data_IF_800730126913
#
_entry.id   IF_800730126913
#
_cell.length_a   1.000
_cell.length_b   1.000
_cell.length_c   1.000
_cell.angle_alpha   90.00
_cell.angle_beta   90.00
_cell.angle_gamma   90.00
#
_symmetry.space_group_name_H-M   'P 1'
#
loop_
_entity.id
_entity.type
_entity.pdbx_description
1 polymer ?
2 polymer ?
3 non-polymer ?
4 non-polymer ?
5 non-polymer ?
6 water ?
#
# COMPACT_ATOMS: atom_id res chain seq x y z
N UNK A 7 -9.87 -11.73 16.07
CA UNK A 7 -9.11 -10.57 15.63
C UNK A 7 -8.60 -10.72 14.18
N UNK A 8 -7.35 -11.13 14.03
CA UNK A 8 -6.63 -11.24 12.74
C UNK A 8 -6.26 -9.89 12.08
N UNK A 9 -6.69 -8.78 12.67
CA UNK A 9 -6.36 -7.46 12.15
C UNK A 9 -4.98 -6.98 12.61
N UNK A 10 -4.45 -7.61 13.65
CA UNK A 10 -3.04 -7.48 13.96
C UNK A 10 -2.24 -8.05 12.81
N UNK A 11 -2.74 -9.15 12.27
CA UNK A 11 -2.07 -9.82 11.18
C UNK A 11 -2.04 -8.99 9.91
N UNK A 12 -3.14 -8.30 9.61
CA UNK A 12 -3.22 -7.47 8.40
C UNK A 12 -2.14 -6.37 8.44
N UNK A 13 -2.04 -5.77 9.61
CA UNK A 13 -1.02 -4.80 9.94
C UNK A 13 0.39 -5.38 9.81
N UNK A 14 0.61 -6.58 10.34
CA UNK A 14 1.94 -7.20 10.29
C UNK A 14 2.31 -7.50 8.85
N UNK A 15 1.38 -8.13 8.13
CA UNK A 15 1.60 -8.46 6.74
C UNK A 15 1.86 -7.22 5.90
N UNK A 16 1.05 -6.19 6.11
CA UNK A 16 1.25 -4.94 5.41
C UNK A 16 2.61 -4.33 5.71
N UNK A 17 3.01 -4.34 6.98
CA UNK A 17 4.30 -3.75 7.29
C UNK A 17 5.45 -4.54 6.67
N UNK A 18 5.33 -5.87 6.69
CA UNK A 18 6.36 -6.73 6.12
C UNK A 18 6.46 -6.67 4.60
N UNK A 19 5.33 -6.67 3.88
CA UNK A 19 5.34 -6.65 2.41
C UNK A 19 6.01 -5.41 1.90
N UNK A 20 5.74 -4.33 2.62
CA UNK A 20 6.28 -3.03 2.31
C UNK A 20 7.78 -3.04 2.54
N UNK A 21 8.18 -3.51 3.71
CA UNK A 21 9.60 -3.59 4.01
C UNK A 21 10.34 -4.53 3.05
N UNK A 22 9.64 -5.56 2.56
CA UNK A 22 10.24 -6.58 1.71
C UNK A 22 10.41 -6.07 0.31
N UNK A 23 9.41 -5.33 -0.16
CA UNK A 23 9.38 -4.86 -1.54
C UNK A 23 10.44 -3.79 -1.75
N UNK A 24 10.78 -3.09 -0.68
CA UNK A 24 11.88 -2.13 -0.73
C UNK A 24 13.16 -2.86 -1.06
N UNK A 25 13.33 -4.06 -0.51
CA UNK A 25 14.53 -4.83 -0.77
C UNK A 25 14.42 -5.66 -2.05
N UNK A 26 13.33 -5.48 -2.79
CA UNK A 26 13.11 -6.22 -4.02
C UNK A 26 12.35 -7.53 -3.86
N UNK A 27 11.95 -7.86 -2.63
CA UNK A 27 11.30 -9.14 -2.35
C UNK A 27 9.81 -8.94 -2.14
N UNK A 28 9.01 -9.86 -2.67
CA UNK A 28 7.57 -9.70 -2.70
C UNK A 28 6.81 -10.77 -1.88
N UNK A 29 5.97 -10.32 -0.95
CA UNK A 29 5.33 -11.20 0.03
C UNK A 29 4.41 -12.27 -0.54
N UNK A 30 3.47 -11.88 -1.41
CA UNK A 30 2.65 -12.84 -2.12
C UNK A 30 2.50 -12.44 -3.58
N UNK A 31 1.68 -13.18 -4.33
CA UNK A 31 1.41 -12.79 -5.71
C UNK A 31 0.58 -11.48 -5.70
N UNK A 32 -0.31 -11.37 -4.72
CA UNK A 32 -1.13 -10.19 -4.56
C UNK A 32 -0.29 -8.97 -4.16
N UNK A 33 0.69 -9.18 -3.28
CA UNK A 33 1.57 -8.08 -2.88
C UNK A 33 2.36 -7.57 -4.08
N UNK A 34 2.66 -8.47 -5.00
CA UNK A 34 3.43 -8.12 -6.17
C UNK A 34 2.63 -7.21 -7.07
N UNK A 35 1.36 -7.58 -7.27
CA UNK A 35 0.47 -6.89 -8.19
C UNK A 35 0.09 -5.48 -7.70
N UNK A 36 -0.34 -5.39 -6.45
CA UNK A 36 -0.50 -4.13 -5.74
C UNK A 36 0.69 -3.20 -5.93
N UNK A 37 1.90 -3.70 -5.71
CA UNK A 37 3.09 -2.91 -5.93
C UNK A 37 3.30 -2.46 -7.39
N UNK A 38 3.14 -3.39 -8.34
CA UNK A 38 3.28 -3.08 -9.75
C UNK A 38 2.24 -2.04 -10.22
N UNK A 39 1.02 -2.15 -9.71
CA UNK A 39 -0.02 -1.21 -10.06
C UNK A 39 0.23 0.19 -9.46
N UNK A 40 0.59 0.24 -8.19
CA UNK A 40 0.97 1.49 -7.53
C UNK A 40 2.08 2.24 -8.26
N UNK A 41 3.11 1.50 -8.64
CA UNK A 41 4.28 2.09 -9.29
C UNK A 41 3.90 2.57 -10.67
N UNK A 42 3.03 1.82 -11.35
CA UNK A 42 2.59 2.19 -12.69
C UNK A 42 1.68 3.41 -12.72
N UNK A 43 0.90 3.60 -11.67
CA UNK A 43 0.03 4.75 -11.56
C UNK A 43 0.85 6.00 -11.35
N UNK A 44 1.71 5.97 -10.34
CA UNK A 44 2.58 7.09 -10.05
C UNK A 44 3.38 7.54 -11.28
N UNK A 45 3.78 6.56 -12.09
CA UNK A 45 4.58 6.78 -13.27
C UNK A 45 3.75 7.38 -14.43
N UNK A 46 2.55 6.84 -14.60
CA UNK A 46 1.59 7.29 -15.60
C UNK A 46 1.15 8.68 -15.26
N UNK A 47 0.92 8.91 -13.98
CA UNK A 47 0.34 10.16 -13.53
C UNK A 47 1.35 11.28 -13.65
N UNK A 48 2.62 10.97 -13.48
CA UNK A 48 3.65 11.99 -13.50
C UNK A 48 3.99 12.32 -14.93
N UNK A 49 3.94 11.30 -15.78
CA UNK A 49 4.32 11.44 -17.17
C UNK A 49 3.26 12.19 -17.95
N UNK A 50 1.99 11.90 -17.66
CA UNK A 50 0.88 12.52 -18.37
C UNK A 50 0.10 13.37 -17.40
N UNK A 51 0.83 14.19 -16.64
CA UNK A 51 0.21 15.05 -15.64
C UNK A 51 -0.65 16.14 -16.27
N UNK A 52 -0.17 16.69 -17.39
CA UNK A 52 -0.93 17.70 -18.12
C UNK A 52 -2.23 17.12 -18.61
N UNK A 53 -2.14 15.91 -19.18
CA UNK A 53 -3.34 15.18 -19.61
C UNK A 53 -4.37 14.96 -18.49
N UNK A 54 -3.90 14.85 -17.24
CA UNK A 54 -4.79 14.72 -16.09
C UNK A 54 -5.46 16.02 -15.64
N UNK A 55 -4.74 17.14 -15.71
CA UNK A 55 -5.29 18.41 -15.28
C UNK A 55 -6.40 18.85 -16.23
N UNK A 56 -6.16 18.65 -17.53
CA UNK A 56 -7.16 18.90 -18.55
C UNK A 56 -8.45 18.12 -18.25
N UNK A 57 -8.29 16.90 -17.78
CA UNK A 57 -9.41 16.07 -17.37
C UNK A 57 -10.21 16.66 -16.20
N UNK A 58 -9.52 17.12 -15.16
CA UNK A 58 -10.21 17.65 -13.98
C UNK A 58 -11.02 18.90 -14.31
N UNK A 59 -10.41 19.80 -15.08
CA UNK A 59 -11.04 21.05 -15.46
C UNK A 59 -12.35 20.87 -16.21
N UNK A 60 -12.45 19.80 -17.00
CA UNK A 60 -13.60 19.61 -17.88
C UNK A 60 -14.79 18.96 -17.18
N UNK A 61 -14.58 18.50 -15.96
CA UNK A 61 -15.64 17.79 -15.28
C UNK A 61 -15.79 18.22 -13.83
N UNK A 62 -16.73 19.11 -13.60
CA UNK A 62 -17.20 19.37 -12.25
C UNK A 62 -17.89 18.07 -11.84
N UNK A 63 -17.80 17.71 -10.57
CA UNK A 63 -18.55 16.53 -10.11
C UNK A 63 -19.43 16.83 -8.92
N UNK A 64 -20.66 16.33 -8.99
CA UNK A 64 -21.60 16.43 -7.89
C UNK A 64 -22.00 14.99 -7.60
N UNK A 65 -22.67 14.73 -6.48
CA UNK A 65 -23.03 13.34 -6.22
C UNK A 65 -24.04 12.76 -7.23
N UNK A 66 -24.67 13.64 -8.01
CA UNK A 66 -25.64 13.22 -9.00
C UNK A 66 -25.04 12.97 -10.37
N UNK A 67 -23.87 13.57 -10.62
CA UNK A 67 -23.24 13.47 -11.91
C UNK A 67 -21.90 12.73 -11.88
N UNK A 68 -21.48 12.30 -10.69
CA UNK A 68 -20.21 11.62 -10.51
C UNK A 68 -20.12 10.33 -11.33
N UNK A 69 -21.23 9.59 -11.39
CA UNK A 69 -21.23 8.36 -12.17
C UNK A 69 -21.15 8.64 -13.66
N UNK A 70 -21.82 9.70 -14.10
CA UNK A 70 -21.80 10.09 -15.50
C UNK A 70 -20.38 10.41 -15.92
N UNK A 71 -19.69 11.17 -15.07
CA UNK A 71 -18.26 11.47 -15.28
C UNK A 71 -17.44 10.17 -15.43
N UNK A 72 -17.74 9.23 -14.56
CA UNK A 72 -17.08 7.93 -14.54
C UNK A 72 -17.32 7.13 -15.81
N UNK A 73 -18.59 6.92 -16.17
CA UNK A 73 -18.90 6.08 -17.31
C UNK A 73 -18.42 6.67 -18.62
N UNK A 74 -18.45 8.00 -18.71
CA UNK A 74 -17.98 8.70 -19.91
C UNK A 74 -16.49 8.53 -20.14
N UNK A 75 -15.70 8.68 -19.09
CA UNK A 75 -14.27 8.51 -19.23
C UNK A 75 -13.92 7.04 -19.40
N UNK A 76 -14.63 6.17 -18.71
CA UNK A 76 -14.35 4.75 -18.83
C UNK A 76 -14.74 4.16 -20.21
N UNK A 77 -15.94 4.47 -20.70
CA UNK A 77 -16.36 3.95 -22.00
C UNK A 77 -15.48 4.44 -23.16
N UNK A 78 -14.89 5.61 -23.00
CA UNK A 78 -14.03 6.20 -24.02
C UNK A 78 -12.66 5.57 -23.97
N UNK A 79 -12.23 5.29 -22.74
CA UNK A 79 -10.98 4.65 -22.46
C UNK A 79 -10.87 3.27 -23.10
N UNK A 80 -11.97 2.51 -23.10
CA UNK A 80 -11.95 1.15 -23.64
C UNK A 80 -12.83 0.98 -24.87
N UNK A 81 -12.88 2.02 -25.69
CA UNK A 81 -13.81 2.07 -26.82
C UNK A 81 -13.57 0.96 -27.84
N UNK A 82 -12.34 0.85 -28.30
CA UNK A 82 -12.01 -0.13 -29.34
C UNK A 82 -11.06 -1.21 -28.81
N UNK A 83 -11.31 -1.67 -27.58
CA UNK A 83 -10.53 -2.75 -26.99
C UNK A 83 -9.74 -2.39 -25.74
N UNK A 84 -8.88 -3.33 -25.33
CA UNK A 84 -8.17 -3.27 -24.04
C UNK A 84 -6.66 -3.49 -24.18
N UNK A 85 -5.90 -2.79 -23.35
CA UNK A 85 -4.48 -3.11 -23.11
C UNK A 85 -4.09 -2.72 -21.69
N UNK A 86 -2.84 -2.98 -21.31
CA UNK A 86 -2.38 -2.70 -19.96
C UNK A 86 -2.26 -1.20 -19.61
N UNK A 87 -1.73 -0.40 -20.53
CA UNK A 87 -1.61 1.03 -20.29
C UNK A 87 -2.96 1.67 -20.10
N UNK A 88 -3.90 1.29 -20.96
CA UNK A 88 -5.29 1.72 -20.76
C UNK A 88 -5.87 1.26 -19.41
N UNK A 89 -5.43 0.09 -18.93
CA UNK A 89 -5.89 -0.41 -17.64
C UNK A 89 -5.29 0.41 -16.49
N UNK A 90 -4.08 0.94 -16.72
CA UNK A 90 -3.42 1.80 -15.74
C UNK A 90 -4.16 3.12 -15.65
N UNK A 91 -4.52 3.66 -16.81
CA UNK A 91 -5.30 4.90 -16.87
C UNK A 91 -6.59 4.78 -16.08
N UNK A 92 -7.29 3.66 -16.29
CA UNK A 92 -8.50 3.31 -15.56
C UNK A 92 -8.31 3.44 -14.05
N UNK A 93 -7.23 2.86 -13.53
CA UNK A 93 -6.94 2.92 -12.11
C UNK A 93 -6.55 4.34 -11.73
N UNK A 94 -5.65 4.93 -12.51
CA UNK A 94 -5.22 6.30 -12.28
C UNK A 94 -6.39 7.28 -12.28
N UNK A 95 -7.31 7.06 -13.20
CA UNK A 95 -8.49 7.90 -13.27
C UNK A 95 -9.32 7.85 -11.98
N UNK A 96 -9.58 6.65 -11.48
CA UNK A 96 -10.46 6.48 -10.34
C UNK A 96 -9.82 7.00 -9.08
N UNK A 97 -8.50 7.00 -9.07
CA UNK A 97 -7.77 7.50 -7.93
C UNK A 97 -7.92 9.01 -7.89
N UNK A 98 -7.91 9.62 -9.07
CA UNK A 98 -8.04 11.07 -9.22
C UNK A 98 -9.44 11.53 -8.88
N UNK A 99 -10.43 10.81 -9.40
CA UNK A 99 -11.83 10.99 -9.07
C UNK A 99 -12.06 10.92 -7.55
N UNK A 100 -11.46 9.94 -6.90
CA UNK A 100 -11.62 9.79 -5.46
C UNK A 100 -11.03 10.97 -4.69
N UNK A 101 -9.96 11.55 -5.23
CA UNK A 101 -9.27 12.66 -4.59
C UNK A 101 -10.06 13.98 -4.76
N UNK A 102 -10.53 14.25 -5.98
CA UNK A 102 -11.44 15.38 -6.20
C UNK A 102 -12.69 15.31 -5.30
N UNK A 103 -13.19 14.11 -5.04
CA UNK A 103 -14.38 13.95 -4.23
C UNK A 103 -14.15 14.36 -2.78
N UNK A 104 -13.06 13.88 -2.19
CA UNK A 104 -12.70 14.27 -0.82
C UNK A 104 -12.36 15.77 -0.76
N UNK A 105 -11.66 16.27 -1.78
CA UNK A 105 -11.37 17.69 -1.94
C UNK A 105 -12.63 18.55 -1.87
N UNK A 106 -13.59 18.24 -2.74
CA UNK A 106 -14.85 18.94 -2.77
C UNK A 106 -15.85 18.38 -1.73
N UNK A 107 -15.38 18.17 -0.50
CA UNK A 107 -16.22 17.76 0.65
C UNK A 107 -17.26 16.64 0.43
N UNK A 108 -17.07 15.82 -0.61
CA UNK A 108 -18.03 14.79 -0.98
C UNK A 108 -17.51 13.38 -0.76
N UNK A 109 -16.96 13.12 0.42
CA UNK A 109 -16.29 11.86 0.78
C UNK A 109 -17.14 10.60 0.56
N UNK A 110 -18.45 10.78 0.53
CA UNK A 110 -19.40 9.67 0.37
C UNK A 110 -19.19 8.84 -0.89
N UNK A 111 -18.78 9.52 -1.96
CA UNK A 111 -18.61 8.90 -3.28
C UNK A 111 -17.46 7.87 -3.33
N UNK A 112 -16.39 8.14 -2.60
CA UNK A 112 -15.19 7.30 -2.59
C UNK A 112 -15.46 5.79 -2.64
N UNK A 113 -16.34 5.31 -1.76
CA UNK A 113 -16.72 3.91 -1.77
C UNK A 113 -17.61 3.55 -2.95
N UNK A 114 -18.44 4.48 -3.41
CA UNK A 114 -19.24 4.24 -4.61
C UNK A 114 -18.34 4.00 -5.81
N UNK A 115 -17.40 4.92 -6.01
CA UNK A 115 -16.45 4.85 -7.11
C UNK A 115 -15.66 3.53 -7.11
N UNK A 116 -15.16 3.14 -5.93
CA UNK A 116 -14.41 1.90 -5.78
C UNK A 116 -15.24 0.71 -6.28
N UNK A 117 -16.52 0.70 -5.91
CA UNK A 117 -17.47 -0.32 -6.33
C UNK A 117 -17.70 -0.30 -7.83
N UNK A 118 -17.83 0.90 -8.40
CA UNK A 118 -18.02 1.02 -9.82
C UNK A 118 -16.81 0.43 -10.51
N UNK A 119 -15.64 0.69 -9.93
CA UNK A 119 -14.38 0.23 -10.47
C UNK A 119 -14.28 -1.28 -10.39
N UNK A 120 -14.56 -1.81 -9.20
CA UNK A 120 -14.48 -3.25 -8.95
C UNK A 120 -15.37 -4.03 -9.91
N UNK A 121 -16.63 -3.61 -10.04
CA UNK A 121 -17.57 -4.26 -10.96
C UNK A 121 -17.13 -4.17 -12.42
N UNK A 122 -16.61 -3.00 -12.81
CA UNK A 122 -16.19 -2.86 -14.17
C UNK A 122 -15.01 -3.76 -14.42
N UNK A 123 -14.04 -3.68 -13.52
CA UNK A 123 -12.81 -4.47 -13.60
C UNK A 123 -13.16 -5.95 -13.59
N UNK A 124 -14.03 -6.34 -12.67
CA UNK A 124 -14.54 -7.71 -12.59
C UNK A 124 -15.32 -8.17 -13.84
N UNK A 125 -16.34 -7.41 -14.23
CA UNK A 125 -17.20 -7.81 -15.35
C UNK A 125 -16.74 -7.42 -16.76
N UNK A 126 -15.72 -6.56 -16.88
CA UNK A 126 -15.38 -6.05 -18.21
C UNK A 126 -13.90 -6.13 -18.61
N UNK A 127 -13.00 -6.10 -17.65
CA UNK A 127 -11.58 -6.20 -18.00
C UNK A 127 -11.00 -7.61 -17.74
N UNK A 128 -11.63 -8.33 -16.80
CA UNK A 128 -11.16 -9.63 -16.34
C UNK A 128 -11.05 -10.66 -17.48
N UNK A 129 -12.13 -10.85 -18.26
CA UNK A 129 -11.99 -11.71 -19.44
C UNK A 129 -10.81 -11.35 -20.33
N UNK A 130 -10.52 -10.07 -20.54
CA UNK A 130 -9.38 -9.74 -21.39
C UNK A 130 -8.08 -10.12 -20.69
N UNK A 131 -8.07 -9.93 -19.37
CA UNK A 131 -6.89 -10.13 -18.55
C UNK A 131 -6.56 -11.61 -18.45
N UNK A 132 -7.60 -12.40 -18.21
CA UNK A 132 -7.49 -13.87 -18.12
C UNK A 132 -7.02 -14.47 -19.43
N UNK A 133 -7.37 -13.81 -20.53
CA UNK A 133 -7.04 -14.26 -21.87
C UNK A 133 -5.69 -13.72 -22.35
N UNK A 134 -5.07 -12.81 -21.59
CA UNK A 134 -3.77 -12.26 -21.95
C UNK A 134 -2.72 -12.58 -20.92
N UNK A 135 -2.90 -13.69 -20.21
CA UNK A 135 -1.90 -14.20 -19.30
C UNK A 135 -1.99 -13.71 -17.88
N UNK A 136 -3.18 -13.29 -17.46
CA UNK A 136 -3.42 -12.87 -16.08
C UNK A 136 -2.60 -11.68 -15.59
N UNK A 137 -2.77 -11.36 -14.31
CA UNK A 137 -2.05 -10.25 -13.68
C UNK A 137 -0.55 -10.45 -13.59
N UNK A 138 -0.08 -11.69 -13.73
CA UNK A 138 1.35 -11.95 -13.57
C UNK A 138 2.08 -11.49 -14.82
N UNK A 139 1.39 -11.50 -15.94
CA UNK A 139 1.96 -11.02 -17.20
C UNK A 139 2.41 -9.58 -17.05
N UNK A 140 1.47 -8.75 -16.61
CA UNK A 140 1.76 -7.35 -16.53
C UNK A 140 2.73 -7.02 -15.41
N UNK A 141 2.77 -7.84 -14.35
CA UNK A 141 3.83 -7.66 -13.35
C UNK A 141 5.21 -7.92 -13.97
N UNK A 142 5.28 -8.93 -14.80
CA UNK A 142 6.54 -9.34 -15.39
C UNK A 142 6.94 -8.58 -16.66
N UNK A 143 5.99 -7.93 -17.33
CA UNK A 143 6.36 -7.22 -18.56
C UNK A 143 6.34 -5.70 -18.42
N UNK A 144 5.82 -5.23 -17.29
CA UNK A 144 5.70 -3.80 -17.05
C UNK A 144 6.39 -3.44 -15.75
N UNK A 145 6.16 -4.25 -14.71
CA UNK A 145 6.79 -4.05 -13.42
C UNK A 145 8.30 -4.08 -13.47
N UNK A 146 8.95 -3.23 -12.68
CA UNK A 146 10.40 -3.03 -12.71
C UNK A 146 10.94 -2.51 -14.05
N UNK B 6 -11.84 -14.55 -6.35
CA UNK B 6 -11.58 -14.16 -7.74
C UNK B 6 -12.22 -12.82 -8.10
N UNK B 7 -13.26 -12.46 -7.35
CA UNK B 7 -13.86 -11.16 -7.44
C UNK B 7 -13.52 -10.37 -6.18
N UNK B 8 -13.18 -11.08 -5.11
CA UNK B 8 -12.74 -10.40 -3.89
C UNK B 8 -11.31 -9.93 -4.13
N UNK B 9 -10.65 -10.59 -5.06
CA UNK B 9 -9.28 -10.25 -5.39
C UNK B 9 -9.22 -8.91 -6.14
N UNK B 10 -10.18 -8.71 -7.04
CA UNK B 10 -10.32 -7.48 -7.80
C UNK B 10 -10.61 -6.29 -6.87
N UNK B 11 -11.63 -6.44 -6.02
CA UNK B 11 -11.92 -5.48 -4.95
C UNK B 11 -10.70 -5.13 -4.08
N UNK B 12 -9.93 -6.13 -3.65
CA UNK B 12 -8.79 -5.90 -2.77
C UNK B 12 -7.75 -5.03 -3.50
N UNK B 13 -7.64 -5.26 -4.79
CA UNK B 13 -6.70 -4.55 -5.65
C UNK B 13 -7.10 -3.09 -5.86
N UNK B 14 -8.40 -2.90 -6.09
CA UNK B 14 -8.96 -1.57 -6.21
C UNK B 14 -8.79 -0.78 -4.91
N UNK B 15 -9.21 -1.36 -3.79
CA UNK B 15 -9.14 -0.66 -2.51
C UNK B 15 -7.71 -0.32 -2.13
N UNK B 16 -6.77 -1.14 -2.56
CA UNK B 16 -5.41 -0.91 -2.16
C UNK B 16 -4.84 0.29 -2.91
N UNK B 17 -5.17 0.35 -4.19
CA UNK B 17 -4.64 1.38 -5.06
C UNK B 17 -5.26 2.75 -4.75
N UNK B 18 -6.57 2.79 -4.49
CA UNK B 18 -7.23 4.01 -4.04
C UNK B 18 -6.62 4.56 -2.76
N UNK B 19 -6.51 3.71 -1.74
CA UNK B 19 -5.90 4.06 -0.46
C UNK B 19 -4.52 4.66 -0.65
N UNK B 20 -3.77 4.09 -1.59
CA UNK B 20 -2.45 4.60 -1.89
C UNK B 20 -2.55 6.03 -2.41
N UNK B 21 -3.41 6.20 -3.41
CA UNK B 21 -3.73 7.50 -4.00
C UNK B 21 -4.29 8.55 -3.02
N UNK B 22 -5.10 8.11 -2.06
CA UNK B 22 -5.70 9.00 -1.09
C UNK B 22 -4.70 9.51 -0.09
N UNK B 23 -3.75 8.68 0.27
CA UNK B 23 -2.78 9.04 1.29
C UNK B 23 -1.67 9.92 0.72
N UNK B 24 -1.52 9.91 -0.60
CA UNK B 24 -0.52 10.74 -1.26
C UNK B 24 -0.95 12.19 -1.17
N UNK B 25 -2.26 12.39 -1.24
CA UNK B 25 -2.87 13.70 -1.04
C UNK B 25 -3.28 13.87 0.43
N UNK B 26 -2.76 13.01 1.31
CA UNK B 26 -2.97 13.14 2.75
C UNK B 26 -4.34 12.81 3.30
N UNK B 27 -5.16 12.10 2.52
CA UNK B 27 -6.39 11.52 3.02
C UNK B 27 -6.13 10.06 3.41
N UNK B 28 -7.17 9.28 3.64
CA UNK B 28 -6.99 7.90 4.08
C UNK B 28 -8.27 7.10 3.89
N UNK B 29 -8.14 5.89 3.36
CA UNK B 29 -9.30 5.07 3.00
C UNK B 29 -10.12 4.69 4.23
N UNK B 30 -9.44 4.32 5.30
CA UNK B 30 -10.10 3.91 6.52
C UNK B 30 -9.15 4.15 7.66
N UNK B 31 -9.56 3.76 8.86
CA UNK B 31 -8.67 3.80 10.03
C UNK B 31 -7.50 2.81 9.92
N UNK B 32 -7.79 1.56 9.54
CA UNK B 32 -6.74 0.59 9.35
C UNK B 32 -5.75 1.12 8.33
N UNK B 33 -6.28 1.65 7.26
CA UNK B 33 -5.48 2.20 6.17
C UNK B 33 -4.57 3.29 6.73
N UNK B 34 -5.09 4.00 7.72
CA UNK B 34 -4.39 5.10 8.32
C UNK B 34 -3.26 4.61 9.23
N UNK B 35 -3.57 3.65 10.10
CA UNK B 35 -2.54 3.04 10.94
C UNK B 35 -1.45 2.37 10.11
N UNK B 36 -1.88 1.64 9.07
CA UNK B 36 -0.97 1.08 8.08
C UNK B 36 0.05 2.09 7.56
N UNK B 37 -0.44 3.14 6.90
CA UNK B 37 0.43 4.22 6.43
C UNK B 37 1.32 4.81 7.52
N UNK B 38 0.72 5.06 8.68
CA UNK B 38 1.44 5.61 9.81
C UNK B 38 2.56 4.67 10.21
N UNK B 39 2.23 3.39 10.31
CA UNK B 39 3.21 2.36 10.66
C UNK B 39 4.36 2.29 9.65
N UNK B 40 4.00 2.21 8.37
CA UNK B 40 4.98 2.17 7.29
C UNK B 40 6.02 3.32 7.32
N UNK B 41 5.57 4.57 7.48
CA UNK B 41 6.53 5.66 7.48
C UNK B 41 7.30 5.81 8.79
N UNK B 42 6.66 5.49 9.91
CA UNK B 42 7.35 5.43 11.21
C UNK B 42 8.47 4.43 11.14
N UNK B 43 8.22 3.30 10.48
CA UNK B 43 9.23 2.31 10.23
C UNK B 43 10.38 2.86 9.42
N UNK B 44 10.06 3.50 8.29
CA UNK B 44 11.06 4.17 7.44
C UNK B 44 11.94 5.15 8.17
N UNK B 45 11.34 6.00 9.01
CA UNK B 45 12.11 7.00 9.74
C UNK B 45 13.04 6.36 10.76
N UNK B 46 12.52 5.35 11.46
CA UNK B 46 13.29 4.65 12.50
C UNK B 46 14.58 4.08 11.93
N UNK B 47 14.47 3.49 10.75
CA UNK B 47 15.59 2.84 10.12
C UNK B 47 16.64 3.88 9.71
N UNK B 48 16.20 5.05 9.29
CA UNK B 48 17.11 6.18 9.09
C UNK B 48 17.83 6.47 10.40
N UNK B 49 17.06 6.79 11.45
CA UNK B 49 17.64 7.07 12.77
C UNK B 49 18.45 5.90 13.35
N UNK B 50 18.13 4.67 12.99
CA UNK B 50 18.95 3.54 13.44
C UNK B 50 20.27 3.47 12.68
N UNK B 51 20.20 3.38 11.36
CA UNK B 51 21.39 3.13 10.55
C UNK B 51 22.42 4.27 10.57
N UNK B 52 22.00 5.48 10.94
CA UNK B 52 22.89 6.65 10.95
C UNK B 52 23.58 6.89 12.30
N UNK B 53 22.95 6.44 13.38
CA UNK B 53 23.50 6.59 14.73
C UNK B 53 23.88 5.22 15.32
N UNK B 54 23.66 4.15 14.55
CA UNK B 54 24.20 2.81 14.85
C UNK B 54 24.75 2.18 13.57
N UNK B 62 22.29 -12.96 10.57
CA UNK B 62 22.49 -13.99 11.58
C UNK B 62 21.18 -14.69 11.91
N UNK B 63 20.83 -15.73 11.13
CA UNK B 63 19.67 -16.60 11.41
C UNK B 63 19.73 -17.99 10.73
N UNK B 64 18.95 -18.94 11.24
CA UNK B 64 18.91 -20.33 10.81
C UNK B 64 17.49 -20.83 11.16
N UNK B 65 16.97 -21.88 10.48
CA UNK B 65 15.62 -22.31 10.90
C UNK B 65 15.52 -22.64 12.39
N UNK B 66 16.65 -23.00 13.01
CA UNK B 66 16.69 -23.20 14.44
C UNK B 66 16.78 -21.90 15.24
N UNK B 67 17.86 -21.14 15.04
CA UNK B 67 18.10 -19.91 15.79
C UNK B 67 17.39 -18.68 15.23
N UNK B 68 16.34 -18.90 14.43
CA UNK B 68 15.49 -17.81 13.98
C UNK B 68 14.53 -17.47 15.10
N UNK B 69 13.83 -18.49 15.60
CA UNK B 69 12.89 -18.26 16.69
C UNK B 69 13.55 -17.76 17.95
N UNK B 70 14.65 -18.42 18.34
CA UNK B 70 15.37 -18.05 19.53
C UNK B 70 15.75 -16.57 19.51
N UNK B 71 16.31 -16.12 18.40
CA UNK B 71 16.78 -14.75 18.28
C UNK B 71 15.61 -13.76 18.32
N UNK B 72 14.44 -14.22 17.90
CA UNK B 72 13.22 -13.43 18.00
C UNK B 72 12.84 -13.28 19.48
N UNK B 73 12.65 -14.41 20.16
CA UNK B 73 12.23 -14.41 21.57
C UNK B 73 13.18 -13.56 22.39
N UNK B 74 14.43 -13.48 21.95
CA UNK B 74 15.44 -12.74 22.65
C UNK B 74 15.27 -11.24 22.44
N UNK B 75 15.26 -10.81 21.17
CA UNK B 75 15.11 -9.38 20.83
C UNK B 75 13.84 -8.76 21.42
N UNK B 76 12.75 -9.52 21.36
CA UNK B 76 11.45 -9.03 21.80
C UNK B 76 11.35 -8.91 23.33
N UNK B 77 11.87 -9.90 24.05
CA UNK B 77 11.89 -9.79 25.52
C UNK B 77 12.76 -8.62 26.04
N UNK B 78 13.90 -8.37 25.40
CA UNK B 78 14.75 -7.27 25.85
C UNK B 78 14.09 -5.92 25.61
N UNK B 79 13.30 -5.83 24.55
CA UNK B 79 12.54 -4.62 24.24
C UNK B 79 11.54 -4.23 25.32
N UNK B 80 10.68 -5.17 25.69
CA UNK B 80 9.55 -4.88 26.56
C UNK B 80 9.71 -5.51 27.94
N UNK B 81 10.97 -5.69 28.36
CA UNK B 81 11.29 -6.30 29.65
C UNK B 81 10.68 -5.51 30.79
N UNK B 82 10.87 -4.19 30.74
CA UNK B 82 10.45 -3.30 31.80
C UNK B 82 9.40 -2.31 31.29
N UNK B 83 8.52 -2.77 30.42
CA UNK B 83 7.43 -1.92 29.94
C UNK B 83 7.42 -1.65 28.45
N UNK B 84 6.32 -1.07 28.00
CA UNK B 84 6.11 -0.80 26.59
C UNK B 84 6.08 0.70 26.32
N UNK B 85 6.58 1.11 25.17
CA UNK B 85 6.23 2.42 24.61
C UNK B 85 6.11 2.35 23.08
N UNK B 86 5.61 3.41 22.46
CA UNK B 86 5.36 3.38 21.02
C UNK B 86 6.62 3.24 20.16
N UNK B 87 7.74 3.78 20.63
CA UNK B 87 8.99 3.66 19.89
C UNK B 87 9.48 2.23 19.81
N UNK B 88 9.35 1.53 20.92
CA UNK B 88 9.73 0.12 21.01
C UNK B 88 8.90 -0.77 20.10
N UNK B 89 7.64 -0.38 19.90
CA UNK B 89 6.76 -1.09 18.98
C UNK B 89 7.28 -0.87 17.57
N UNK B 90 7.73 0.35 17.31
CA UNK B 90 8.29 0.68 16.02
C UNK B 90 9.61 -0.07 15.83
N UNK B 91 10.35 -0.22 16.92
CA UNK B 91 11.58 -1.00 16.91
C UNK B 91 11.24 -2.46 16.63
N UNK B 92 10.19 -2.93 17.30
CA UNK B 92 9.72 -4.29 17.16
C UNK B 92 9.25 -4.56 15.71
N UNK B 93 8.57 -3.61 15.08
CA UNK B 93 8.13 -3.84 13.71
C UNK B 93 9.30 -3.78 12.75
N UNK B 94 10.20 -2.84 13.00
CA UNK B 94 11.35 -2.65 12.14
C UNK B 94 12.20 -3.91 12.15
N UNK B 95 12.49 -4.40 13.36
CA UNK B 95 13.23 -5.64 13.54
C UNK B 95 12.66 -6.80 12.73
N UNK B 96 11.34 -7.01 12.83
CA UNK B 96 10.71 -8.11 12.12
C UNK B 96 10.88 -8.03 10.62
N UNK B 97 10.85 -6.83 10.08
CA UNK B 97 11.02 -6.63 8.66
C UNK B 97 12.44 -6.97 8.25
N UNK B 98 13.37 -6.65 9.13
CA UNK B 98 14.78 -6.84 8.82
C UNK B 98 15.12 -8.32 8.88
N UNK B 99 14.50 -8.97 9.86
CA UNK B 99 14.69 -10.39 10.08
C UNK B 99 14.16 -11.21 8.91
N UNK B 100 13.19 -10.65 8.19
CA UNK B 100 12.58 -11.32 7.05
C UNK B 100 13.43 -11.15 5.80
N UNK B 101 13.88 -9.92 5.58
CA UNK B 101 14.79 -9.59 4.49
C UNK B 101 16.10 -10.37 4.65
N UNK B 102 16.54 -10.54 5.89
CA UNK B 102 17.70 -11.35 6.20
C UNK B 102 17.43 -12.77 5.73
N UNK B 103 16.34 -13.36 6.21
CA UNK B 103 15.96 -14.72 5.86
C UNK B 103 15.95 -14.98 4.36
N UNK B 104 15.57 -13.97 3.59
CA UNK B 104 15.39 -14.18 2.15
C UNK B 104 16.70 -13.97 1.36
N UNK B 105 17.58 -13.13 1.91
CA UNK B 105 18.93 -13.03 1.39
C UNK B 105 19.60 -14.40 1.28
N UNK B 106 19.60 -15.13 2.39
CA UNK B 106 20.21 -16.44 2.45
C UNK B 106 19.24 -17.59 2.18
N UNK B 107 18.41 -17.44 1.16
CA UNK B 107 17.44 -18.48 0.77
C UNK B 107 16.68 -19.22 1.91
N UNK B 108 16.05 -18.47 2.81
CA UNK B 108 15.27 -19.09 3.88
C UNK B 108 13.87 -18.51 4.01
N UNK B 109 13.20 -18.50 2.86
CA UNK B 109 11.88 -17.92 2.71
C UNK B 109 10.83 -18.62 3.57
N UNK B 110 11.07 -19.87 3.96
CA UNK B 110 10.13 -20.58 4.85
C UNK B 110 9.88 -19.82 6.15
N UNK B 111 10.88 -19.05 6.58
CA UNK B 111 10.87 -18.35 7.85
C UNK B 111 9.89 -17.17 7.86
N UNK B 112 9.66 -16.60 6.69
CA UNK B 112 8.92 -15.36 6.56
C UNK B 112 7.47 -15.44 7.07
N UNK B 113 6.74 -16.47 6.63
CA UNK B 113 5.34 -16.61 7.06
C UNK B 113 5.28 -16.87 8.56
N UNK B 114 6.36 -17.44 9.07
CA UNK B 114 6.46 -17.79 10.48
C UNK B 114 6.78 -16.59 11.34
N UNK B 115 7.80 -15.84 10.91
CA UNK B 115 8.24 -14.62 11.59
C UNK B 115 7.06 -13.66 11.74
N UNK B 116 6.25 -13.57 10.68
CA UNK B 116 4.97 -12.86 10.68
C UNK B 116 4.04 -13.41 11.75
N UNK B 117 3.89 -14.73 11.79
CA UNK B 117 3.05 -15.37 12.80
C UNK B 117 3.55 -15.12 14.22
N UNK B 118 4.86 -15.12 14.43
CA UNK B 118 5.39 -14.72 15.76
C UNK B 118 5.04 -13.27 16.10
N UNK B 119 5.36 -12.35 15.18
CA UNK B 119 5.01 -10.94 15.31
C UNK B 119 3.52 -10.72 15.64
N UNK B 120 2.63 -11.31 14.86
CA UNK B 120 1.18 -11.13 15.08
C UNK B 120 0.74 -11.60 16.46
N UNK B 121 1.36 -12.69 16.92
CA UNK B 121 1.01 -13.35 18.18
C UNK B 121 1.46 -12.57 19.41
N UNK B 122 2.70 -12.11 19.40
CA UNK B 122 3.24 -11.33 20.50
C UNK B 122 2.48 -10.02 20.60
N UNK B 123 2.04 -9.54 19.45
CA UNK B 123 1.29 -8.31 19.33
C UNK B 123 -0.06 -8.51 19.95
N UNK B 124 -0.74 -9.58 19.54
CA UNK B 124 -2.09 -9.84 20.04
C UNK B 124 -2.11 -10.25 21.49
N UNK B 125 -1.02 -10.84 21.96
CA UNK B 125 -0.98 -11.39 23.31
C UNK B 125 -0.35 -10.46 24.35
N UNK B 126 0.74 -9.79 23.98
CA UNK B 126 1.49 -8.96 24.91
C UNK B 126 1.40 -7.45 24.67
N UNK B 127 1.29 -7.02 23.42
CA UNK B 127 1.30 -5.58 23.14
C UNK B 127 -0.11 -4.98 23.09
N UNK B 128 -1.05 -5.74 22.53
CA UNK B 128 -2.41 -5.26 22.33
C UNK B 128 -3.10 -4.72 23.58
N UNK B 129 -2.92 -5.37 24.74
CA UNK B 129 -3.59 -4.83 25.94
C UNK B 129 -3.07 -3.46 26.34
N UNK B 130 -1.86 -3.12 25.95
CA UNK B 130 -1.26 -1.85 26.33
C UNK B 130 -1.70 -0.73 25.38
N UNK B 131 -1.57 -0.98 24.09
CA UNK B 131 -2.13 -0.15 23.04
C UNK B 131 -3.57 0.29 23.38
N UNK B 132 -4.35 -0.68 23.85
CA UNK B 132 -5.72 -0.45 24.28
C UNK B 132 -5.87 0.47 25.50
N UNK B 133 -4.98 0.32 26.47
CA UNK B 133 -4.99 1.17 27.65
C UNK B 133 -4.51 2.56 27.30
N UNK B 134 -3.78 2.70 26.21
CA UNK B 134 -3.25 3.99 25.86
C UNK B 134 -4.01 4.61 24.72
N UNK B 135 -5.20 4.08 24.48
CA UNK B 135 -6.16 4.74 23.62
C UNK B 135 -6.44 4.06 22.31
N UNK B 136 -5.70 2.99 22.02
CA UNK B 136 -5.89 2.29 20.77
C UNK B 136 -4.86 2.70 19.74
N UNK B 137 -4.88 2.04 18.59
CA UNK B 137 -3.93 2.34 17.54
C UNK B 137 -4.02 3.78 17.02
N UNK B 138 -5.21 4.37 17.07
CA UNK B 138 -5.39 5.75 16.61
C UNK B 138 -4.53 6.75 17.40
N UNK B 139 -4.21 6.40 18.65
CA UNK B 139 -3.29 7.19 19.46
C UNK B 139 -1.90 7.28 18.81
N UNK B 140 -1.51 6.22 18.12
CA UNK B 140 -0.24 6.25 17.42
C UNK B 140 -0.25 7.28 16.29
N UNK B 141 -1.24 7.17 15.41
CA UNK B 141 -1.37 8.06 14.26
C UNK B 141 -1.36 9.53 14.68
N UNK B 142 -2.18 9.85 15.68
CA UNK B 142 -2.31 11.19 16.22
C UNK B 142 -1.02 11.82 16.72
N UNK B 143 -0.40 11.18 17.72
CA UNK B 143 0.66 11.87 18.46
C UNK B 143 2.01 11.78 17.77
N UNK B 144 2.12 10.98 16.73
CA UNK B 144 3.40 10.73 16.11
C UNK B 144 3.36 10.99 14.61
N UNK B 145 2.32 10.47 13.95
CA UNK B 145 2.15 10.58 12.51
C UNK B 145 2.06 11.99 11.97
N UNK B 146 2.41 12.14 10.70
CA UNK B 146 2.49 13.45 10.04
C UNK B 146 3.45 14.40 10.75
N UNK C 2 -19.43 20.73 -27.03
CA UNK C 2 -18.24 21.41 -26.54
C UNK C 2 -17.01 20.52 -26.67
N UNK C 3 -16.19 20.83 -27.67
CA UNK C 3 -15.04 20.03 -28.07
C UNK C 3 -14.09 19.49 -26.98
N UNK C 4 -13.74 20.31 -25.97
CA UNK C 4 -12.77 19.77 -25.02
C UNK C 4 -13.32 18.67 -24.11
N UNK C 5 -14.60 18.37 -24.19
CA UNK C 5 -15.21 17.26 -23.45
C UNK C 5 -14.65 15.93 -23.97
N UNK C 6 -14.98 15.63 -25.22
CA UNK C 6 -14.43 14.53 -25.97
C UNK C 6 -12.91 14.50 -25.90
N UNK C 7 -12.30 15.65 -26.16
CA UNK C 7 -10.85 15.73 -26.30
C UNK C 7 -10.10 15.26 -25.05
N UNK C 8 -10.54 15.69 -23.87
CA UNK C 8 -9.86 15.27 -22.64
C UNK C 8 -10.00 13.76 -22.36
N UNK C 9 -11.18 13.21 -22.64
CA UNK C 9 -11.38 11.78 -22.59
C UNK C 9 -10.43 11.06 -23.56
N UNK C 10 -10.52 11.41 -24.84
CA UNK C 10 -9.72 10.75 -25.88
C UNK C 10 -8.22 10.80 -25.59
N UNK C 11 -7.79 11.83 -24.86
CA UNK C 11 -6.37 12.04 -24.58
C UNK C 11 -5.90 11.12 -23.45
N UNK C 12 -6.83 10.77 -22.56
CA UNK C 12 -6.53 9.78 -21.56
C UNK C 12 -6.26 8.44 -22.27
N UNK C 13 -7.12 8.10 -23.22
CA UNK C 13 -6.98 6.88 -23.98
C UNK C 13 -5.74 6.85 -24.86
N UNK C 14 -5.35 8.01 -25.39
CA UNK C 14 -4.18 8.04 -26.25
C UNK C 14 -2.90 7.94 -25.41
N UNK C 15 -2.98 8.39 -24.16
CA UNK C 15 -1.87 8.30 -23.22
C UNK C 15 -1.64 6.86 -22.75
N UNK C 16 -2.75 6.19 -22.47
CA UNK C 16 -2.72 4.80 -22.08
C UNK C 16 -2.09 3.96 -23.15
N UNK C 17 -2.50 4.18 -24.40
CA UNK C 17 -1.89 3.51 -25.55
C UNK C 17 -0.43 3.87 -25.62
N UNK C 18 -0.10 5.13 -25.36
CA UNK C 18 1.31 5.53 -25.38
C UNK C 18 2.08 4.84 -24.25
N UNK C 19 1.55 4.84 -23.04
CA UNK C 19 2.13 4.15 -21.87
C UNK C 19 2.29 2.66 -22.18
N UNK C 20 1.31 2.12 -22.87
CA UNK C 20 1.27 0.71 -23.23
C UNK C 20 2.52 0.27 -24.00
N UNK C 21 3.10 1.17 -24.77
CA UNK C 21 4.26 0.80 -25.60
C UNK C 21 5.60 1.24 -25.03
N UNK C 22 5.61 2.36 -24.31
CA UNK C 22 6.84 2.89 -23.72
C UNK C 22 7.21 2.15 -22.42
N UNK C 23 6.34 1.28 -21.92
CA UNK C 23 6.69 0.46 -20.77
C UNK C 23 6.52 -1.04 -21.08
N UNK C 24 7.56 -1.65 -21.63
CA UNK C 24 7.47 -3.04 -22.07
C UNK C 24 8.63 -3.91 -21.59
N UNK D 5 24.85 -10.09 17.99
CA UNK D 5 23.72 -10.99 18.17
C UNK D 5 22.86 -10.53 19.35
N UNK D 6 23.52 -9.91 20.33
CA UNK D 6 22.83 -9.32 21.46
C UNK D 6 23.27 -7.86 21.60
N UNK D 7 23.98 -7.37 20.59
CA UNK D 7 24.29 -5.96 20.45
C UNK D 7 23.10 -5.29 19.79
N UNK D 8 22.46 -6.01 18.87
CA UNK D 8 21.28 -5.52 18.15
C UNK D 8 20.05 -5.36 19.07
N UNK D 9 20.06 -6.04 20.23
CA UNK D 9 18.99 -5.89 21.21
C UNK D 9 19.04 -4.50 21.86
N UNK D 10 20.25 -4.01 22.14
CA UNK D 10 20.44 -2.72 22.80
C UNK D 10 20.34 -1.55 21.81
N UNK D 11 20.72 -1.81 20.56
CA UNK D 11 20.58 -0.82 19.50
C UNK D 11 19.10 -0.44 19.31
N UNK D 12 18.29 -1.44 19.04
CA UNK D 12 16.85 -1.26 18.84
C UNK D 12 16.16 -0.64 20.04
N UNK D 13 16.63 -0.97 21.24
CA UNK D 13 16.01 -0.50 22.47
C UNK D 13 16.25 0.99 22.73
N UNK D 14 17.51 1.41 22.58
CA UNK D 14 17.88 2.79 22.82
C UNK D 14 17.34 3.68 21.71
N UNK D 15 17.27 3.13 20.50
CA UNK D 15 16.72 3.84 19.35
C UNK D 15 15.18 3.84 19.39
N UNK D 16 14.61 2.88 20.12
CA UNK D 16 13.17 2.86 20.37
C UNK D 16 12.79 3.91 21.40
N UNK D 17 13.76 4.30 22.22
CA UNK D 17 13.56 5.37 23.18
C UNK D 17 13.86 6.75 22.60
N UNK D 18 14.94 6.86 21.81
CA UNK D 18 15.25 8.08 21.07
C UNK D 18 14.09 8.45 20.16
N UNK D 19 13.35 7.43 19.73
CA UNK D 19 12.21 7.59 18.83
C UNK D 19 10.94 7.98 19.60
N UNK D 20 10.84 7.53 20.85
CA UNK D 20 9.70 7.91 21.68
C UNK D 20 9.74 9.40 22.04
N UNK D 21 10.93 9.99 22.03
CA UNK D 21 11.10 11.41 22.34
C UNK D 21 11.14 12.31 21.09
N UNK D 22 12.17 12.13 20.26
CA UNK D 22 12.35 12.92 19.04
C UNK D 22 11.32 12.59 17.95
N UNK D 23 10.07 12.37 18.34
CA UNK D 23 9.04 11.91 17.40
C UNK D 23 8.49 12.97 16.46
X LIG E 1 -24.38 3.93 -19.49
X LIG F 1 0.73 -4.53 0.58
X LIG F 1 0.24 -3.48 -0.33
X LIG F 1 1.40 -2.57 -0.75
X LIG F 1 2.63 -3.32 -0.91
X LIG F 1 2.52 -4.72 -1.20
X LIG F 1 1.61 -5.43 -0.20
X LIG F 1 3.93 -2.74 -0.61
X LIG F 1 4.63 -2.26 -1.86
X LIG F 1 4.00 -1.10 -2.39
X LIG F 1 -0.39 -5.33 1.16
X LIG F 1 -0.01 -6.79 1.42
X LIG F 1 -1.03 -8.12 0.69
X LIG F 1 -0.49 -8.53 -0.61
X LIG F 1 -1.03 -9.28 1.57
X LIG F 1 -2.42 -7.72 0.50
X LIG G 1 -10.84 19.68 2.30
X LIG G 1 -9.57 20.32 2.16
X LIG G 1 -10.63 18.22 2.69
X LIG G 1 -11.89 17.63 3.02
X LIG H 1 -19.14 1.98 -17.32
X LIG H 1 -19.13 1.79 -15.90
X LIG H 1 -20.30 1.18 -17.92
X LIG H 1 -20.96 1.93 -18.96
X LIG I 1 -8.85 6.13 20.78
X LIG J 1 -4.26 -0.49 2.39
X LIG J 1 -4.49 0.87 2.87
X LIG J 1 -3.26 1.43 3.57
X LIG J 1 -2.03 1.13 2.87
X LIG J 1 -1.88 -0.15 2.24
X LIG J 1 -3.13 -0.48 1.46
X LIG J 1 -1.01 2.15 2.78
X LIG J 1 -1.51 3.30 1.94
X LIG J 1 -0.38 3.90 1.40
X LIG J 1 -5.47 -1.04 1.73
X LIG J 1 -6.77 -0.54 2.36
X LIG J 1 -7.21 -1.32 3.95
X LIG J 1 -8.52 -0.86 4.38
X LIG J 1 -7.26 -2.78 3.82
X LIG J 1 -6.20 -0.94 4.92
X LIG K 1 -11.29 7.92 8.20
X LIG K 1 -9.89 8.05 8.51
X LIG K 1 -11.46 7.50 6.75
X LIG K 1 -12.84 7.57 6.36
X LIG L 1 -13.72 4.97 2.07
X LIG L 1 -13.52 6.39 2.03
X LIG L 1 -15.18 4.65 2.33
X LIG L 1 -15.25 3.47 3.13
X LIG M 1 -7.86 0.48 14.32
X LIG M 1 -7.88 1.78 14.95
X LIG M 1 -6.64 0.35 13.40
X LIG M 1 -6.10 -0.98 13.40
X LIG N 1 -9.75 9.26 17.30
X LIG N 1 -9.25 8.82 18.57
X LIG N 1 -10.40 8.12 16.53
X LIG N 1 -11.47 7.59 17.32
#
# INVERSE_FOLDING_TARGET
GPLGSMSQSNRELVVDFLSYKLSQKGYSWSQMAAVKQALREAGDEFELRYRRAFSDLTSQLHITPGTAYQSFEQVVNELFRDGVNWGRIVAFFSFGGALCVESVDKEMQVLVSRIAAWMATYLNDHLEPWIQENGGWDTFVELYGNNAAAESRKGQER
GPLGSMSQSNRELVVDFLSYKLSQKGYSWSQMAAVKQALREAGDEFELRYRRAFSDLTSQLHITPGTAYQSFEQVVNELFRDGVNWGRIVAFFSFGGALCVESVDKEMQVLVSRIAAWMATYLNDHLEPWIQENGGWDTFVELYGNNAAAESRKGQER
EVIPMAAVKQALREAGDEFELRYR
EVIPMAAVKQALREAGDEFELRYR
CA CA
EPE N1 C2 C3 N4 C5 C6 C7 C8 O8 C9 C10 S O1S O2S O3S
EDO C1 O1 C2 O2
EDO C1 O1 C2 O2
CA CA
EPE N1 C2 C3 N4 C5 C6 C7 C8 O8 C9 C10 S O1S O2S O3S
EDO C1 O1 C2 O2
EDO C1 O1 C2 O2
EDO C1 O1 C2 O2
EDO C1 O1 C2 O2
#
